data_IF_977673094347
#
_entry.id   IF_977673094347
#
_cell.length_a   1.000
_cell.length_b   1.000
_cell.length_c   1.000
_cell.angle_alpha   90.00
_cell.angle_beta   90.00
_cell.angle_gamma   90.00
#
_symmetry.space_group_name_H-M   'P 1'
#
loop_
_entity.id
_entity.type
_entity.pdbx_description
1 polymer ?
#
# COMPACT_ATOMS: atom_id res chain seq x y z
N UNK A 1 6.36 35.79 25.02
CA UNK A 1 7.31 35.07 26.08
C UNK A 1 7.04 33.45 25.66
N UNK A 2 6.67 32.94 24.69
CA UNK A 2 7.62 31.40 24.17
C UNK A 2 8.02 30.68 24.89
N UNK A 3 7.10 29.44 24.15
CA UNK A 3 7.66 28.35 24.02
C UNK A 3 7.22 28.15 23.00
N UNK A 4 8.65 28.07 22.36
CA UNK A 4 8.57 27.30 20.72
C UNK A 4 7.94 25.57 21.01
N UNK A 5 6.57 25.44 20.04
CA UNK A 5 6.37 24.15 19.28
C UNK A 5 7.62 24.39 17.96
N UNK A 6 8.17 23.45 18.70
CA UNK A 6 9.35 22.76 17.34
C UNK A 6 8.31 21.63 16.81
N UNK A 7 7.80 22.20 15.55
CA UNK A 7 7.33 21.11 14.28
C UNK A 7 8.00 20.47 13.93
N UNK A 8 9.07 19.23 14.77
CA UNK A 8 9.84 18.72 14.15
C UNK A 8 9.52 18.32 13.07
N UNK A 9 9.95 18.54 11.97
CA UNK A 9 9.85 17.61 10.40
C UNK A 9 11.15 16.55 10.85
N UNK A 10 10.57 15.53 10.54
CA UNK A 10 11.44 14.23 10.72
C UNK A 10 12.17 14.42 9.79
N UNK A 11 13.86 14.79 9.62
CA UNK A 11 15.16 14.45 8.91
C UNK A 11 14.68 12.58 8.38
N UNK A 12 14.31 12.02 8.85
CA UNK A 12 14.12 10.87 7.78
C UNK A 12 13.10 9.99 7.45
N UNK A 13 13.12 9.11 6.45
CA UNK A 13 12.14 8.15 5.71
C UNK A 13 11.40 7.14 6.79
N UNK A 14 10.22 6.79 6.39
CA UNK A 14 9.31 5.86 7.61
C UNK A 14 8.68 5.38 6.37
N UNK A 15 8.25 4.22 7.00
CA UNK A 15 7.00 3.07 6.55
C UNK A 15 6.00 2.97 7.40
N UNK A 16 4.80 3.34 6.81
CA UNK A 16 3.25 3.29 7.39
C UNK A 16 2.50 2.69 7.14
N UNK A 17 2.38 1.61 7.47
CA UNK A 17 1.44 0.29 7.41
C UNK A 17 0.13 0.90 7.74
N UNK A 18 -0.82 1.15 6.79
CA UNK A 18 -1.92 1.67 6.80
C UNK A 18 -2.88 0.54 7.03
N UNK A 19 -2.63 -0.80 6.44
CA UNK A 19 -3.56 -1.79 6.57
C UNK A 19 -2.55 -3.25 6.84
N UNK A 20 -2.47 -4.29 7.49
CA UNK A 20 -2.06 -5.62 7.97
C UNK A 20 -3.31 -6.78 8.07
N UNK A 21 -4.65 -6.56 7.35
CA UNK A 21 -5.68 -7.21 7.08
C UNK A 21 -6.00 -7.83 5.85
N UNK A 22 -6.49 -9.15 5.69
CA UNK A 22 -6.71 -9.92 4.27
C UNK A 22 -7.96 -9.15 3.59
N UNK A 23 -7.56 -9.38 2.37
CA UNK A 23 -8.91 -9.10 1.94
C UNK A 23 -10.39 -8.58 2.20
N UNK A 24 -10.90 -9.16 3.55
CA UNK A 24 -12.14 -9.36 3.93
C UNK A 24 -11.65 -8.60 5.79
N UNK A 25 -10.45 -7.41 5.92
CA UNK A 25 -10.43 -6.61 6.85
C UNK A 25 -10.62 -8.12 8.11
N UNK A 26 -10.34 -7.21 9.25
CA UNK A 26 -10.54 -7.83 10.41
C UNK A 26 -10.90 -6.79 11.48
N UNK A 27 -12.26 -6.96 12.24
CA UNK A 27 -12.57 -7.99 12.23
C UNK A 27 -13.19 -8.92 10.92
N UNK A 28 -13.86 -10.30 10.64
CA UNK A 28 -14.30 -10.85 9.40
C UNK A 28 -15.73 -10.78 9.77
N UNK A 29 -16.81 -9.70 9.24
CA UNK A 29 -18.10 -9.92 9.16
C UNK A 29 -18.99 -11.27 9.74
N UNK A 30 -18.34 -12.12 9.01
CA UNK A 30 -19.31 -13.41 8.85
C UNK A 30 -19.07 -14.01 10.47
N UNK A 31 -17.74 -14.15 10.76
CA UNK A 31 -17.53 -14.43 12.07
C UNK A 31 -18.22 -13.85 13.33
N UNK A 32 -18.81 -12.26 12.95
CA UNK A 32 -19.38 -11.79 13.89
C UNK A 32 -21.38 -12.09 13.68
N UNK A 33 -21.49 -12.22 12.76
CA UNK A 33 -23.26 -12.37 12.26
C UNK A 33 -23.34 -13.56 12.35
N UNK A 34 -22.03 -14.48 12.32
CA UNK A 34 -22.53 -16.07 12.52
C UNK A 34 -21.57 -16.48 12.77
N UNK A 35 -21.58 -16.10 14.71
CA UNK A 35 -20.28 -16.49 15.47
C UNK A 35 -19.99 -18.67 15.61
N UNK A 36 -19.18 -18.96 15.48
CA UNK A 36 -18.60 -20.31 15.65
C UNK A 36 -18.34 -20.53 17.31
N UNK A 37 -18.66 -21.89 16.95
CA UNK A 37 -18.62 -22.39 18.34
C UNK A 37 -16.89 -23.34 18.54
N UNK A 38 -16.15 -22.66 19.72
CA UNK A 38 -15.85 -21.34 20.66
C UNK A 38 -16.18 -20.08 19.35
N UNK A 39 -16.82 -18.73 19.88
CA UNK A 39 -16.09 -18.29 18.49
C UNK A 39 -15.15 -17.73 18.28
N UNK A 40 -14.74 -16.72 17.11
CA UNK A 40 -12.84 -16.41 16.43
C UNK A 40 -12.65 -15.39 17.25
N UNK A 41 -11.36 -15.97 18.41
CA UNK A 41 -10.75 -15.24 19.59
C UNK A 41 -10.54 -13.72 18.62
N UNK A 42 -9.77 -13.57 17.35
CA UNK A 42 -9.11 -13.02 17.08
C UNK A 42 -10.23 -11.90 16.84
N UNK A 43 -11.45 -12.30 15.66
CA UNK A 43 -12.35 -11.14 15.37
C UNK A 43 -13.07 -10.81 16.97
N UNK A 44 -13.28 -11.30 17.89
CA UNK A 44 -14.00 -11.05 19.18
C UNK A 44 -12.95 -9.90 19.68
N UNK A 45 -11.76 -10.16 20.04
CA UNK A 45 -10.67 -9.22 20.34
C UNK A 45 -10.82 -7.61 19.29
N UNK A 46 -11.02 -7.92 18.27
CA UNK A 46 -10.69 -6.95 17.34
C UNK A 46 -11.89 -5.92 17.53
N UNK A 47 -12.88 -6.48 18.31
CA UNK A 47 -14.08 -4.89 18.60
C UNK A 47 -13.87 -4.91 20.37
N UNK A 48 -12.59 -5.89 21.26
CA UNK A 48 -12.43 -5.23 22.26
C UNK A 48 -12.28 -3.64 23.11
N UNK A 49 -11.68 -2.91 22.20
CA UNK A 49 -10.93 -1.85 22.44
C UNK A 49 -11.15 -1.02 21.25
N UNK A 50 -11.12 0.25 21.35
CA UNK A 50 -11.22 1.02 20.07
C UNK A 50 -10.38 0.47 18.62
N UNK A 51 -10.69 0.96 17.56
CA UNK A 51 -9.79 0.73 16.33
C UNK A 51 -8.27 1.03 16.47
N UNK A 52 -8.01 2.71 17.05
CA UNK A 52 -6.90 2.87 17.25
C UNK A 52 -5.70 2.68 18.22
N UNK A 53 -6.71 1.43 19.01
CA UNK A 53 -5.55 0.87 19.99
C UNK A 53 -5.58 -0.80 19.93
N UNK A 54 -6.40 -1.03 18.65
CA UNK A 54 -6.52 -2.68 18.69
C UNK A 54 -5.50 -3.17 17.25
N UNK A 55 -4.58 -3.76 17.87
CA UNK A 55 -3.70 -4.60 16.42
C UNK A 55 -4.52 -5.35 16.01
N UNK A 56 -5.66 -5.85 16.58
CA UNK A 56 -6.53 -7.20 16.08
C UNK A 56 -7.56 -6.55 14.93
N UNK A 57 -7.54 -4.97 15.17
CA UNK A 57 -8.54 -4.41 13.95
C UNK A 57 -7.55 -3.66 12.74
N UNK A 58 -8.08 -4.53 11.68
CA UNK A 58 -6.60 -4.82 10.83
C UNK A 58 -7.69 -4.46 9.27
N UNK A 59 -7.26 -3.02 8.99
CA UNK A 59 -8.02 -2.78 7.46
C UNK A 59 -7.42 -3.33 6.54
N UNK A 60 -7.41 -2.90 5.21
CA UNK A 60 -7.16 -4.23 3.98
C UNK A 60 -5.51 -3.21 3.70
N UNK A 61 -4.79 -4.59 3.33
CA UNK A 61 -3.40 -4.45 3.30
C UNK A 61 -2.75 -3.16 2.12
N UNK A 62 -1.81 -2.51 2.88
CA UNK A 62 -1.58 -1.35 2.50
C UNK A 62 -0.69 -0.18 3.44
N UNK A 63 0.10 0.58 2.49
CA UNK A 63 1.56 1.29 3.00
C UNK A 63 1.78 2.40 2.52
N UNK A 64 2.33 3.77 3.05
CA UNK A 64 2.81 4.37 2.72
C UNK A 64 4.22 4.75 3.38
N UNK A 65 4.98 4.99 2.14
CA UNK A 65 6.28 5.02 1.85
C UNK A 65 6.59 6.82 2.66
N UNK A 66 6.86 7.33 3.81
CA UNK A 66 6.89 8.78 3.83
C UNK A 66 8.82 8.88 3.49
N UNK A 67 9.13 9.60 2.49
CA UNK A 67 10.32 9.51 1.39
C UNK A 67 10.68 10.87 1.77
N UNK A 68 12.11 10.87 2.77
CA UNK A 68 12.42 12.44 2.64
C UNK A 68 13.49 12.36 1.85
N UNK A 69 13.83 13.19 1.09
CA UNK A 69 14.62 13.99 0.62
C UNK A 69 15.72 14.90 0.88
N UNK A 70 16.66 14.47 0.98
CA UNK A 70 17.92 15.58 1.59
C UNK A 70 18.19 16.76 0.73
N UNK A 71 18.28 16.26 -0.53
CA UNK A 71 18.67 17.15 -1.78
C UNK A 71 17.84 18.43 -1.66
N UNK A 72 16.63 18.25 -1.69
CA UNK A 72 15.41 19.42 -1.67
C UNK A 72 14.90 19.69 -0.03
N UNK A 73 15.12 19.25 0.77
CA UNK A 73 14.63 19.44 2.40
C UNK A 73 13.23 19.02 1.96
N UNK A 74 12.48 17.91 1.16
CA UNK A 74 11.04 18.12 1.35
C UNK A 74 11.00 16.24 1.79
N UNK A 75 9.73 16.14 1.75
CA UNK A 75 8.85 14.89 2.18
C UNK A 75 7.91 14.51 1.10
N UNK A 76 8.09 13.07 0.52
CA UNK A 76 6.99 12.44 -0.76
C UNK A 76 6.22 11.32 -0.32
N UNK A 77 5.07 11.20 -0.21
CA UNK A 77 4.45 10.03 0.13
C UNK A 77 3.94 9.70 -0.79
N UNK A 78 3.97 8.19 -1.15
CA UNK A 78 4.42 7.23 -1.85
C UNK A 78 3.14 6.04 -1.36
N UNK A 79 1.76 5.96 -2.00
CA UNK A 79 1.16 4.78 -1.71
C UNK A 79 1.04 3.71 -2.32
N UNK A 80 0.95 2.08 -1.48
CA UNK A 80 1.18 1.33 -2.09
C UNK A 80 -0.58 0.60 -2.08
N UNK A 81 -0.74 0.53 -2.97
CA UNK A 81 -2.66 -0.03 -2.82
C UNK A 81 -3.38 0.77 -2.26
N UNK A 82 -4.75 0.94 -3.02
CA UNK A 82 -5.76 1.59 -2.04
C UNK A 82 -7.17 1.23 -2.11
N UNK A 83 -7.29 0.23 -1.30
CA UNK A 83 -8.02 -0.74 -0.66
C UNK A 83 -9.38 -0.14 -0.46
N UNK A 84 -10.69 -0.69 -0.57
CA UNK A 84 -12.09 -0.44 0.31
C UNK A 84 -12.14 -0.02 1.85
N UNK A 85 -11.27 -0.46 1.88
CA UNK A 85 -10.87 0.42 3.94
C UNK A 85 -10.17 2.06 3.78
N UNK A 86 -10.03 2.27 2.34
CA UNK A 86 -8.64 4.09 2.61
C UNK A 86 -9.72 4.51 2.89
N UNK A 87 -10.45 5.07 3.04
CA UNK A 87 -11.27 6.26 4.03
C UNK A 87 -10.61 6.31 5.16
N UNK A 88 -11.33 4.44 6.03
CA UNK A 88 -10.63 4.25 7.45
C UNK A 88 -9.20 4.75 6.94
N UNK A 89 -8.10 4.42 7.06
CA UNK A 89 -6.83 4.36 6.61
C UNK A 89 -6.17 6.03 6.68
N UNK A 90 -7.15 6.77 5.97
CA UNK A 90 -6.75 7.99 5.74
C UNK A 90 -6.95 8.60 7.41
N UNK A 91 -8.14 8.88 7.83
CA UNK A 91 -8.49 8.97 9.57
C UNK A 91 -7.74 8.55 10.40
N UNK A 92 -7.22 7.67 10.23
CA UNK A 92 -6.89 6.62 11.82
C UNK A 92 -5.32 6.88 11.46
N UNK A 93 -4.24 6.98 10.08
CA UNK A 93 -3.52 7.48 10.37
C UNK A 93 -2.49 8.89 9.58
N UNK A 94 -3.19 8.92 8.30
CA UNK A 94 -2.98 10.08 7.79
C UNK A 94 -3.09 11.53 9.19
N UNK A 95 -4.13 11.37 9.42
CA UNK A 95 -4.38 12.47 10.40
C UNK A 95 -3.04 12.27 11.60
N UNK A 96 -3.11 11.04 11.90
CA UNK A 96 -1.87 10.74 13.01
C UNK A 96 -0.57 10.73 12.86
N UNK A 97 -0.13 10.73 11.25
CA UNK A 97 1.36 10.94 10.88
C UNK A 97 1.01 12.48 10.18
N UNK A 98 0.75 13.42 10.28
CA UNK A 98 -0.02 14.45 9.50
C UNK A 98 0.58 14.78 8.13
N UNK A 99 -0.25 13.72 7.45
CA UNK A 99 0.29 12.82 6.08
C UNK A 99 -1.06 13.78 5.10
N UNK A 100 -0.06 15.20 4.27
CA UNK A 100 -1.06 16.02 3.95
C UNK A 100 -1.75 15.68 2.83
N UNK A 101 -1.19 14.53 2.03
CA UNK A 101 -1.47 14.57 0.61
C UNK A 101 -0.56 13.28 0.21
N UNK A 102 -1.02 12.48 -1.05
CA UNK A 102 -0.40 11.63 -1.79
C UNK A 102 0.60 12.61 -2.94
N UNK A 103 1.68 11.99 -3.43
CA UNK A 103 2.79 12.66 -4.27
C UNK A 103 2.41 10.77 -5.57
N UNK A 104 2.41 10.00 -5.27
CA UNK A 104 1.89 8.71 -6.40
C UNK A 104 1.58 7.40 -5.45
N UNK A 105 0.93 6.62 -6.17
CA UNK A 105 0.40 5.42 -6.22
C UNK A 105 1.23 5.05 -6.95
N UNK A 106 1.50 3.09 -6.04
CA UNK A 106 1.90 2.03 -6.62
C UNK A 106 0.50 1.12 -6.20
N UNK A 107 -0.18 0.16 -7.99
CA UNK A 107 -0.94 -0.34 -7.04
C UNK A 107 -0.34 -2.60 -7.31
N UNK A 108 0.00 -2.58 -6.99
CA UNK A 108 0.15 -4.27 -6.91
C UNK A 108 -0.61 -5.06 -7.66
N UNK A 109 -1.82 -5.06 -7.78
CA UNK A 109 -2.86 -6.07 -8.45
C UNK A 109 -4.36 -5.10 -8.51
N UNK A 110 -5.16 -5.37 -9.09
CA UNK A 110 -6.58 -5.02 -9.82
C UNK A 110 -7.34 -5.46 -8.75
N UNK A 111 -6.95 -6.65 -7.33
CA UNK A 111 -8.68 -7.32 -6.64
C UNK A 111 -9.30 -5.74 -5.88
N UNK A 112 -10.13 -6.62 -5.16
CA UNK A 112 -11.14 -5.19 -4.88
C UNK A 112 -10.50 -4.74 -3.60
N UNK A 113 -9.48 -5.22 -2.70
CA UNK A 113 -8.96 -5.33 -1.59
C UNK A 113 -7.50 -4.23 -1.91
N UNK A 114 -7.44 -4.18 -2.78
CA UNK A 114 -6.24 -3.48 -4.09
C UNK A 114 -6.23 -2.33 -4.16
N UNK A 115 -8.03 -2.01 -4.79
CA UNK A 115 -8.25 -0.63 -5.44
C UNK A 115 -9.61 -0.04 -5.54
N UNK A 116 -10.32 -0.51 -4.63
CA UNK A 116 -11.57 0.07 -3.89
C UNK A 116 -11.86 1.33 -3.41
N UNK A 117 -10.72 2.01 -3.13
CA UNK A 117 -10.61 3.19 -2.39
C UNK A 117 -10.24 4.31 -3.31
N UNK A 118 -9.73 4.00 -4.83
CA UNK A 118 -9.66 4.96 -5.76
C UNK A 118 -11.05 5.75 -6.35
N UNK A 119 -11.56 5.76 -5.55
CA UNK A 119 -12.66 6.61 -5.86
C UNK A 119 -12.44 8.07 -4.66
N UNK A 120 -12.30 7.89 -3.85
CA UNK A 120 -11.61 8.72 -2.47
C UNK A 120 -10.26 9.38 -2.45
N UNK A 121 -9.38 9.00 -3.60
CA UNK A 121 -7.90 9.69 -3.35
C UNK A 121 -8.25 11.35 -3.82
N UNK A 122 -9.35 11.79 -4.67
CA UNK A 122 -9.23 13.18 -4.65
C UNK A 122 -9.29 14.14 -3.45
N UNK A 123 -9.62 13.07 -2.53
CA UNK A 123 -9.57 13.95 -1.40
C UNK A 123 -7.95 14.24 -0.67
N UNK A 124 -7.33 13.26 -1.12
CA UNK A 124 -5.48 12.88 -0.57
C UNK A 124 -4.58 13.67 -1.88
N UNK A 125 -4.92 14.21 -3.06
CA UNK A 125 -4.03 15.14 -3.75
C UNK A 125 -3.82 16.46 -3.61
N UNK A 126 -2.96 16.67 -4.08
CA UNK A 126 -2.42 18.75 -3.80
C UNK A 126 -3.81 18.78 -3.77
N UNK A 127 -3.63 19.83 -2.55
CA UNK A 127 -5.27 20.82 -3.26
C UNK A 127 -4.67 22.34 -4.13
N UNK A 128 -5.12 22.95 -5.17
CA UNK A 128 -5.52 23.94 -5.97
C UNK A 128 -7.11 24.17 -5.88
N UNK A 129 -6.85 25.68 -5.40
CA UNK A 129 -8.22 26.49 -5.15
C UNK A 129 -8.65 26.75 -6.91
N UNK A 130 -8.26 26.29 -7.56
CA UNK A 130 -8.50 26.30 -9.16
C UNK A 130 -8.53 25.25 -9.21
N UNK A 131 -8.45 24.36 -9.46
CA UNK A 131 -7.83 22.51 -9.55
C UNK A 131 -6.65 22.82 -10.08
N UNK A 132 -6.22 23.59 -10.48
CA UNK A 132 -4.99 23.47 -11.74
C UNK A 132 -3.79 22.53 -10.31
N UNK A 133 -4.00 21.45 -10.36
CA UNK A 133 -3.00 20.34 -9.80
C UNK A 133 -2.64 19.41 -10.92
N UNK A 134 -1.08 18.99 -11.11
CA UNK A 134 -0.55 17.84 -11.82
C UNK A 134 -1.11 17.07 -11.51
N UNK A 135 -1.79 16.07 -12.24
CA UNK A 135 -2.55 14.74 -11.68
C UNK A 135 -1.60 13.89 -11.35
N UNK A 136 -2.17 13.04 -10.47
CA UNK A 136 -1.06 11.85 -9.02
C UNK A 136 -0.56 10.78 -9.95
N UNK A 137 0.46 10.40 -10.21
CA UNK A 137 0.45 9.46 -10.94
C UNK A 137 0.45 8.35 -9.94
N UNK A 138 -0.28 7.12 -10.93
CA UNK A 138 -0.57 5.78 -10.56
C UNK A 138 -0.06 4.77 -11.04
N UNK A 139 1.02 3.74 -10.44
CA UNK A 139 2.11 2.86 -11.29
C UNK A 139 1.20 1.56 -11.31
N UNK A 140 1.03 0.86 -12.57
CA UNK A 140 0.32 -0.47 -11.80
C UNK A 140 0.64 -1.03 -13.35
N UNK A 141 0.44 -2.72 -13.54
CA UNK A 141 0.56 -3.27 -14.81
C UNK A 141 0.09 -2.93 -16.03
N UNK A 142 -0.35 -3.73 -17.47
CA UNK A 142 -1.21 -3.75 -17.97
C UNK A 142 -2.46 -4.56 -17.90
N UNK A 143 -2.19 -5.68 -17.33
CA UNK A 143 -3.32 -6.58 -16.70
C UNK A 143 -4.31 -5.93 -15.90
N UNK A 144 -3.75 -4.97 -14.47
CA UNK A 144 -4.21 -4.22 -13.99
C UNK A 144 -5.00 -3.14 -14.32
N UNK A 145 -4.34 -1.67 -15.22
CA UNK A 145 -4.77 -1.32 -16.15
C UNK A 145 -5.91 -1.64 -16.88
N UNK A 146 -6.03 -2.76 -17.50
CA UNK A 146 -7.11 -3.40 -18.32
C UNK A 146 -8.57 -3.54 -17.55
N UNK A 147 -8.40 -3.99 -16.27
CA UNK A 147 -9.70 -4.07 -15.49
C UNK A 147 -9.90 -2.64 -15.02
N UNK A 148 -8.86 -2.19 -14.58
CA UNK A 148 -9.27 -0.20 -14.19
C UNK A 148 -10.10 -0.07 -15.10
N UNK A 149 -9.97 0.11 -16.33
CA UNK A 149 -10.76 0.86 -17.35
C UNK A 149 -12.36 0.20 -16.99
N UNK A 150 -12.77 -0.91 -16.74
CA UNK A 150 -13.57 -1.50 -16.91
C UNK A 150 -14.62 -0.96 -15.46
N UNK A 151 -13.59 -1.00 -14.19
CA UNK A 151 -13.97 -1.06 -13.11
C UNK A 151 -14.24 0.98 -12.96
N UNK A 152 -13.88 1.53 -13.56
CA UNK A 152 -13.65 3.12 -12.95
C UNK A 152 -13.11 3.84 -14.63
N UNK A 153 -14.09 3.49 -14.87
CA UNK A 153 -14.17 4.64 -16.47
C UNK A 153 -13.99 5.66 -16.48
N UNK A 154 -15.01 5.92 -15.25
CA UNK A 154 -14.70 7.64 -15.21
C UNK A 154 -13.71 8.28 -14.12
N UNK A 155 -12.49 7.64 -13.95
CA UNK A 155 -11.19 7.57 -13.52
C UNK A 155 -10.02 7.59 -14.86
N UNK A 156 -10.54 7.23 -15.87
CA UNK A 156 -9.75 6.71 -17.04
C UNK A 156 -10.20 8.39 -17.99
N UNK A 157 -11.34 7.61 -18.36
CA UNK A 157 -12.10 8.66 -19.60
C UNK A 157 -12.11 10.12 -19.52
N UNK A 158 -10.47 10.37 -19.62
CA UNK A 158 -10.91 12.04 -19.82
C UNK A 158 -11.05 12.88 -21.00
N UNK A 159 -11.64 12.20 -21.82
CA UNK A 159 -12.38 13.67 -22.80
C UNK A 159 -13.46 13.79 -22.71
N UNK A 160 -13.65 14.62 -22.30
CA UNK A 160 -15.21 15.78 -22.13
C UNK A 160 -15.14 16.28 -23.42
N UNK A 161 -16.47 15.78 -23.83
CA UNK A 161 -17.37 16.32 -24.76
C UNK A 161 -17.33 17.88 -25.01
N UNK A 162 -17.40 18.52 -26.34
CA UNK A 162 -17.74 19.69 -26.55
C UNK A 162 -18.90 20.27 -25.98
N UNK A 163 -18.63 20.94 -24.57
CA UNK A 163 -20.22 21.43 -23.91
C UNK A 163 -20.30 20.51 -22.64
N UNK A 164 -19.72 19.49 -22.15
CA UNK A 164 -19.37 19.25 -21.03
C UNK A 164 -19.29 19.90 -19.93
N UNK A 165 -19.55 19.97 -18.71
CA UNK A 165 -18.69 20.65 -17.77
C UNK A 165 -17.71 20.16 -17.21
N UNK A 166 -16.71 20.98 -16.71
CA UNK A 166 -15.73 20.24 -15.93
C UNK A 166 -16.12 19.24 -14.84
N UNK A 167 -15.78 17.17 -14.95
CA UNK A 167 -15.94 16.68 -14.14
C UNK A 167 -14.96 16.97 -12.40
N UNK A 168 -15.48 17.52 -11.39
CA UNK A 168 -14.54 17.03 -10.33
C UNK A 168 -14.38 15.71 -9.92
N UNK A 169 -13.70 15.01 -10.78
CA UNK A 169 -13.10 13.57 -10.61
C UNK A 169 -11.71 13.85 -10.14
N UNK A 170 -10.89 13.14 -9.43
CA UNK A 170 -9.36 12.53 -8.92
C UNK A 170 -8.97 12.85 -10.40
N UNK A 171 -7.59 13.53 -10.90
CA UNK A 171 -6.63 13.94 -11.53
C UNK A 171 -5.82 12.77 -11.58
N UNK A 172 -5.99 11.72 -12.03
CA UNK A 172 -4.83 10.59 -12.53
C UNK A 172 -3.90 10.46 -13.49
N UNK A 173 -2.91 10.32 -13.32
CA UNK A 173 -1.33 9.67 -14.43
C UNK A 173 -1.02 8.26 -14.75
N UNK A 174 -1.57 7.47 -15.44
CA UNK A 174 -1.72 6.10 -15.17
C UNK A 174 -0.60 5.85 -16.18
N UNK A 175 0.02 5.40 -15.22
CA UNK A 175 1.59 4.76 -15.54
C UNK A 175 1.96 3.13 -15.71
N UNK A 176 1.98 2.49 -16.85
CA UNK A 176 2.09 1.44 -16.71
C UNK A 176 3.54 1.15 -16.45
N UNK A 177 3.74 0.27 -15.81
CA UNK A 177 4.98 -0.51 -15.46
C UNK A 177 5.03 -2.23 -16.19
N UNK A 178 6.28 -2.24 -16.27
CA UNK A 178 6.25 -3.65 -16.96
C UNK A 178 6.46 -4.95 -15.42
N UNK A 179 5.98 -5.97 -15.87
CA UNK A 179 6.04 -7.03 -14.95
C UNK A 179 7.33 -7.60 -14.47
N UNK A 180 8.29 -7.12 -15.04
CA UNK A 180 9.88 -7.37 -15.29
C UNK A 180 11.06 -6.85 -14.08
N UNK A 181 11.57 -7.75 -13.26
CA UNK A 181 12.42 -7.19 -12.55
C UNK A 181 13.89 -6.56 -13.34
N UNK A 182 14.22 -6.52 -14.53
CA UNK A 182 15.10 -5.89 -15.35
C UNK A 182 14.78 -4.50 -15.61
N UNK A 183 13.29 -4.07 -15.67
CA UNK A 183 12.61 -2.66 -15.41
C UNK A 183 12.12 -1.99 -14.45
N UNK A 184 13.08 -1.58 -13.87
CA UNK A 184 12.76 -0.62 -12.75
C UNK A 184 12.08 1.01 -12.80
N UNK A 185 11.38 1.13 -12.37
CA UNK A 185 10.64 2.63 -12.63
C UNK A 185 10.87 3.53 -11.49
N UNK A 186 10.81 4.95 -11.49
CA UNK A 186 10.75 6.00 -10.30
C UNK A 186 9.57 6.18 -9.85
N UNK A 187 9.25 6.26 -8.71
CA UNK A 187 8.27 7.40 -8.00
C UNK A 187 8.27 8.09 -7.14
N UNK A 188 8.30 9.30 -7.21
CA UNK A 188 8.52 10.21 -6.60
C UNK A 188 10.13 9.76 -5.73
N UNK A 189 11.07 10.04 -6.84
CA UNK A 189 12.22 9.70 -6.27
C UNK A 189 12.62 8.66 -5.84
N UNK A 190 12.08 7.44 -5.39
CA UNK A 190 12.50 6.31 -5.24
C UNK A 190 12.11 5.91 -6.31
N UNK A 191 13.57 4.48 -6.50
CA UNK A 191 13.76 3.63 -7.90
C UNK A 191 12.97 2.55 -6.75
N UNK A 192 11.89 1.87 -7.64
CA UNK A 192 11.17 0.27 -7.54
C UNK A 192 11.81 -0.78 -8.78
N UNK A 193 12.01 -1.94 -8.20
CA UNK A 193 12.00 -3.20 -8.43
C UNK A 193 11.03 -4.23 -8.58
N UNK A 194 9.90 -3.83 -9.64
CA UNK A 194 9.01 -4.97 -9.46
C UNK A 194 9.23 -7.01 -9.25
N UNK A 195 9.02 -7.26 -8.55
CA UNK A 195 8.67 -8.34 -8.17
C UNK A 195 7.56 -9.15 -8.68
N UNK A 196 7.78 -9.89 -9.96
CA UNK A 196 6.76 -10.67 -9.89
C UNK A 196 6.30 -12.05 -9.17
N UNK A 197 5.28 -12.41 -8.85
CA UNK A 197 4.88 -13.10 -7.93
C UNK A 197 3.18 -14.13 -8.44
N UNK A 198 3.81 -15.03 -7.65
CA UNK A 198 1.93 -15.59 -7.79
C UNK A 198 1.34 -15.42 -7.20
N UNK A 199 0.05 -15.07 -7.22
CA UNK A 199 -0.96 -15.24 -6.38
C UNK A 199 -2.49 -15.84 -6.57
N UNK A 200 -2.51 -17.23 -6.38
CA UNK A 200 -2.77 -18.69 -7.09
C UNK A 200 -2.20 -19.44 -7.58
N UNK A 201 -2.68 -19.84 -9.07
CA UNK A 201 -2.13 -21.13 -9.50
C UNK A 201 -2.17 -20.16 -11.07
N UNK A 202 -2.61 -19.41 -10.91
CA UNK A 202 -2.08 -18.68 -12.34
C UNK A 202 -2.49 -17.26 -12.94
N UNK A 203 -1.86 -16.44 -11.73
CA UNK A 203 -2.29 -15.53 -11.75
C UNK A 203 -0.98 -14.34 -11.15
N UNK A 204 -0.54 -13.04 -11.68
CA UNK A 204 0.63 -12.51 -11.31
C UNK A 204 0.29 -11.37 -10.53
N UNK A 205 0.85 -11.05 -8.73
CA UNK A 205 0.54 -9.85 -8.32
C UNK A 205 2.39 -9.48 -7.94
N UNK A 206 1.86 -8.06 -8.03
CA UNK A 206 3.26 -7.62 -7.89
C UNK A 206 3.78 -6.99 -6.15
N UNK A 207 4.92 -7.75 -6.15
CA UNK A 207 5.38 -7.07 -5.44
C UNK A 207 6.88 -5.93 -5.36
N UNK A 208 7.52 -5.19 -4.13
CA UNK A 208 8.28 -4.36 -5.10
C UNK A 208 9.52 -4.14 -4.14
N UNK A 209 10.82 -3.88 -5.37
CA UNK A 209 11.91 -3.91 -4.21
C UNK A 209 12.31 -2.70 -4.08
N UNK A 210 12.63 -1.95 -2.54
CA UNK A 210 13.23 -0.50 -2.86
C UNK A 210 13.91 -0.25 -2.01
N UNK A 211 14.38 1.12 -1.83
CA UNK A 211 15.50 1.75 -1.25
C UNK A 211 16.75 1.45 -1.66
N UNK A 212 17.70 2.37 -1.11
CA UNK A 212 18.99 2.33 -1.74
C UNK A 212 19.93 1.64 0.19
N UNK A 213 19.87 2.77 1.37
CA UNK A 213 20.71 2.16 2.23
C UNK A 213 19.57 1.16 3.42
N UNK A 214 18.43 1.38 3.14
CA UNK A 214 17.53 -0.15 3.84
C UNK A 214 16.85 -0.69 2.48
N UNK A 215 16.92 -1.52 2.22
CA UNK A 215 17.00 -2.52 0.86
C UNK A 215 15.38 -2.92 1.75
N UNK A 216 14.29 -3.20 1.30
CA UNK A 216 12.76 -3.41 1.64
C UNK A 216 12.07 -4.44 0.22
N UNK A 217 11.92 -4.92 0.70
CA UNK A 217 10.98 -5.91 -0.04
C UNK A 217 9.39 -6.17 0.39
N UNK A 218 8.33 -5.48 -0.57
CA UNK A 218 7.05 -5.79 0.19
C UNK A 218 6.74 -6.45 -1.00
N UNK A 219 5.73 -7.56 -0.29
CA UNK A 219 5.18 -8.86 -0.91
C UNK A 219 3.59 -9.25 -0.52
N UNK A 220 2.60 -8.32 -0.56
CA UNK A 220 1.49 -8.40 0.41
C UNK A 220 0.59 -9.96 -0.27
N UNK A 221 0.50 -10.20 -1.39
CA UNK A 221 -0.61 -10.98 -2.43
C UNK A 221 0.34 -12.46 -2.94
N UNK A 222 0.81 -13.55 -2.30
CA UNK A 222 1.58 -14.06 -2.52
C UNK A 222 1.36 -15.77 -2.41
N UNK A 223 1.29 -16.66 -3.14
CA UNK A 223 0.81 -18.40 -3.09
C UNK A 223 2.23 -18.89 -3.40
N UNK A 224 2.97 -18.41 -4.43
CA UNK A 224 4.41 -18.66 -4.79
C UNK A 224 5.46 -17.69 -5.39
N UNK A 225 6.26 -17.51 -4.87
CA UNK A 225 7.45 -16.91 -5.52
C UNK A 225 8.45 -17.52 -6.47
N UNK A 226 8.41 -16.97 -7.39
CA UNK A 226 9.50 -17.63 -8.60
C UNK A 226 11.14 -17.74 -8.10
N UNK A 227 11.66 -18.56 -8.89
CA UNK A 227 12.91 -18.67 -8.44
C UNK A 227 13.53 -17.26 -9.32
N UNK A 228 13.43 -16.75 -9.98
CA UNK A 228 13.62 -15.65 -10.78
C UNK A 228 13.95 -14.41 -9.92
N UNK A 229 12.39 -14.30 -9.00
CA UNK A 229 12.05 -13.39 -7.84
C UNK A 229 12.98 -13.74 -6.78
N UNK A 230 12.76 -14.64 -6.53
CA UNK A 230 14.08 -15.30 -5.21
C UNK A 230 15.04 -14.80 -5.10
N UNK A 231 15.52 -14.98 -6.72
CA UNK A 231 17.18 -14.70 -6.85
C UNK A 231 17.24 -12.92 -7.05
N UNK A 232 16.61 -12.15 -7.50
CA UNK A 232 16.69 -11.02 -7.34
C UNK A 232 16.74 -9.97 -5.42
N UNK A 233 15.64 -10.76 -5.13
CA UNK A 233 15.33 -10.24 -3.15
C UNK A 233 16.83 -11.29 -2.84
N UNK A 234 17.49 -12.30 -3.17
CA UNK A 234 18.42 -13.33 -2.51
C UNK A 234 19.84 -12.28 -3.31
N UNK A 235 19.79 -11.75 -3.69
CA UNK A 235 21.09 -11.19 -5.09
C UNK A 235 21.41 -10.18 -5.50
N UNK A 236 20.59 -8.95 -5.22
CA UNK A 236 20.57 -7.73 -5.80
C UNK A 236 22.14 -7.26 -5.49
N UNK A 237 22.94 -7.11 -6.04
CA UNK A 237 23.97 -6.30 -5.80
C UNK A 237 24.53 -6.53 -4.38
N UNK A 238 25.55 -7.44 -4.15
CA UNK A 238 26.46 -7.71 -2.78
C UNK A 238 25.61 -7.21 -1.59
N UNK A 239 24.63 -6.42 -1.19
CA UNK A 239 24.05 -6.20 -0.22
C UNK A 239 22.83 -6.66 0.31
N UNK A 240 22.72 -7.20 1.40
CA UNK A 240 21.91 -7.86 2.03
C UNK A 240 20.79 -7.04 2.50
N UNK A 241 19.03 -7.91 2.53
CA UNK A 241 18.29 -7.64 2.68
C UNK A 241 17.93 -6.89 3.52
N UNK A 242 17.59 -5.81 4.38
CA UNK A 242 17.20 -5.48 5.49
C UNK A 242 16.16 -6.15 6.06
N UNK A 243 14.81 -5.38 5.05
CA UNK A 243 13.34 -5.58 5.34
C UNK A 243 12.72 -6.01 4.47
N UNK A 244 11.89 -7.69 4.54
CA UNK A 244 11.16 -8.57 4.10
C UNK A 244 10.02 -8.37 4.89
N UNK A 245 8.95 -7.73 3.77
CA UNK A 245 7.31 -7.31 4.47
C UNK A 245 6.30 -8.43 3.31
N UNK A 246 6.16 -9.85 4.26
CA UNK A 246 5.37 -11.11 3.38
C UNK A 246 4.24 -11.21 4.08
N UNK A 247 3.54 -11.81 2.71
CA UNK A 247 2.05 -12.32 2.86
C UNK A 247 2.24 -13.59 3.96
N UNK A 248 1.19 -13.26 4.99
CA UNK A 248 0.86 -14.63 6.05
C UNK A 248 -0.52 -14.73 6.41
N UNK A 249 -0.92 -15.42 5.26
CA UNK A 249 -2.49 -15.32 5.09
C UNK A 249 -3.71 -16.09 6.77
N UNK A 250 -2.84 -17.67 6.57
CA UNK A 250 -3.29 -18.75 7.80
C UNK A 250 -2.17 -19.66 8.05
N UNK A 251 -2.10 -19.93 9.46
CA UNK A 251 -1.82 -20.72 10.15
C UNK A 251 -1.33 -22.37 9.98
N UNK A 252 -0.43 -23.35 9.35
CA UNK A 252 -0.92 -24.00 8.58
C UNK A 252 -1.38 -25.50 9.43
N UNK A 253 -1.03 -24.75 11.25
CA UNK A 253 -0.89 -26.23 12.06
C UNK A 253 -1.94 -25.72 13.08
N UNK A 254 -3.08 -25.07 12.83
CA UNK A 254 -3.86 -24.61 13.61
C UNK A 254 -5.13 -23.59 13.34
N UNK A 255 -6.34 -24.16 13.20
CA UNK A 255 -7.44 -23.54 12.56
C UNK A 255 -7.65 -21.75 13.74
N UNK A 256 -6.87 -21.41 13.00
CA UNK A 256 -6.80 -20.35 14.17
C UNK A 256 -6.55 -19.27 13.44
N UNK A 257 -6.90 -18.26 13.21
CA UNK A 257 -6.11 -17.44 11.79
C UNK A 257 -5.21 -16.54 12.54
N UNK A 258 -3.98 -16.59 12.06
CA UNK A 258 -3.24 -15.40 12.53
C UNK A 258 -3.13 -14.71 10.88
N UNK A 259 -3.39 -13.69 10.55
CA UNK A 259 -3.58 -12.57 9.26
C UNK A 259 -2.57 -11.89 9.81
N UNK A 260 -1.03 -11.78 9.03
CA UNK A 260 -0.49 -10.49 9.47
C UNK A 260 0.58 -10.70 7.97
N UNK A 261 0.79 -9.32 7.32
CA UNK A 261 2.38 -9.02 7.38
C UNK A 261 3.42 -9.28 8.30
N UNK A 262 4.09 -9.99 8.07
CA UNK A 262 5.37 -10.59 8.67
C UNK A 262 6.31 -9.28 8.83
N UNK A 263 6.97 -8.79 9.20
CA UNK A 263 8.37 -8.05 8.92
C UNK A 263 9.45 -8.48 9.48
N UNK A 264 10.42 -9.20 8.66
CA UNK A 264 11.32 -9.83 9.22
C UNK A 264 12.66 -8.36 9.28
N UNK A 265 13.56 -8.48 10.15
CA UNK A 265 14.76 -7.57 10.51
C UNK A 265 15.64 -9.03 10.71
N UNK A 266 16.38 -9.28 9.64
CA UNK A 266 17.24 -9.93 9.82
C UNK A 266 18.73 -10.00 11.05
N UNK A 267 18.49 -8.85 11.79
CA UNK A 267 18.92 -8.82 13.22
C UNK A 267 18.87 -8.37 14.18
N UNK A 268 18.36 -9.45 15.29
CA UNK A 268 19.02 -9.18 16.46
C UNK A 268 20.72 -9.31 16.53
N UNK A 269 21.51 -8.73 16.72
CA UNK A 269 22.72 -9.94 17.27
C UNK A 269 22.69 -9.70 18.68
N UNK A 270 22.78 -11.15 19.15
CA UNK A 270 22.85 -11.46 20.56
C UNK A 270 24.27 -10.53 20.77
N UNK A 271 24.12 -9.79 21.64
CA UNK A 271 25.16 -9.22 22.53
C UNK A 271 24.93 -9.72 23.66
#
# INVERSE_FOLDING_TARGET
>A
MESQNSSGCNDGSALIFLGTGCSSAIPNLRCLLEPSDPPCSVCSQALSVPPIQNPNYRCNTSLVIDHYSKSDNTHSYILIDVGKTFREQVLRWFTFHNIPRLDSIILTHEHADAVLGLDDIRSVQPYSPINEIDPTPIYLSHHAMDSIVEKFPYLVQKQLKPGQEIRRVAQLDWRIIEEDHQRPFVASGIQFVPLPVMHGEDYISLGFLFGEKCRVAYISDVSRIPSSTEHVISKASAEQLDILILDTLYKVSCKSSLYSIFVYSPFESNE
#
